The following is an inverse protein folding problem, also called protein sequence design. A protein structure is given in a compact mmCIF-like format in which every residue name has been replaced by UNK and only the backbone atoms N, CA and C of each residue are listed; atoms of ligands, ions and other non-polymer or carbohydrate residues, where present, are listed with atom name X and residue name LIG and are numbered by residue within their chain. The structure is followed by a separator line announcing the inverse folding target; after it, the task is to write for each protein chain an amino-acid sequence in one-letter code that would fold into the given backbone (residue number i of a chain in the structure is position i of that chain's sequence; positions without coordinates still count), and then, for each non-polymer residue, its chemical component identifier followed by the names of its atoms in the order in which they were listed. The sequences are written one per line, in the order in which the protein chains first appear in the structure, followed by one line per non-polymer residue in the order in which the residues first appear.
data_IF_219008948931
#
_entry.id   IF_219008948931
#
_cell.length_a   1.000
_cell.length_b   1.000
_cell.length_c   1.000
_cell.angle_alpha   90.00
_cell.angle_beta   90.00
_cell.angle_gamma   90.00
#
_symmetry.space_group_name_H-M   'P 1'
#
loop_
_entity.id
_entity.type
_entity.pdbx_description
1 polymer ?
#
# COMPACT_ATOMS: atom_id res chain seq x y z
N UNK A 1 -16.63 3.26 7.12
CA UNK A 1 -16.52 2.67 5.79
C UNK A 1 -16.27 4.24 5.13
N UNK A 2 -16.82 5.43 4.97
CA UNK A 2 -16.16 6.56 4.20
C UNK A 2 -14.94 6.84 4.52
N UNK A 3 -14.14 7.14 5.58
CA UNK A 3 -13.13 7.07 6.06
C UNK A 3 -12.34 6.27 5.35
N UNK A 4 -12.32 5.09 4.96
CA UNK A 4 -11.33 3.84 4.59
C UNK A 4 -11.38 3.98 3.29
N UNK A 5 -12.41 4.80 2.71
CA UNK A 5 -12.63 5.32 1.24
C UNK A 5 -11.44 5.93 0.42
N UNK A 6 -11.35 6.99 1.56
CA UNK A 6 -10.22 7.65 0.98
C UNK A 6 -8.40 7.63 0.82
N UNK A 7 -8.68 6.28 1.99
CA UNK A 7 -7.15 5.34 1.75
C UNK A 7 -6.70 4.63 -0.03
N UNK A 8 -8.20 4.27 -0.43
CA UNK A 8 -8.10 2.90 -1.89
C UNK A 8 -7.69 4.88 -2.69
N UNK A 9 -7.58 5.58 -3.03
CA UNK A 9 -7.01 6.43 -3.60
C UNK A 9 -5.25 6.09 -3.63
N UNK A 10 -4.89 6.21 -2.95
CA UNK A 10 -3.39 5.94 -2.56
C UNK A 10 -2.52 4.79 -2.54
N UNK A 11 -3.49 3.69 -2.23
CA UNK A 11 -2.98 2.39 -1.95
C UNK A 11 -2.81 2.15 -4.11
N UNK A 12 -3.48 2.17 -4.58
CA UNK A 12 -2.90 1.98 -5.86
C UNK A 12 -1.82 2.29 -6.50
N UNK A 13 -1.46 3.55 -6.16
CA UNK A 13 -0.26 4.56 -6.67
C UNK A 13 1.20 3.83 -5.72
N UNK A 14 0.58 3.65 -4.63
CA UNK A 14 1.65 2.73 -3.58
C UNK A 14 2.16 1.52 -4.40
N UNK A 15 1.07 0.65 -4.53
CA UNK A 15 1.12 -0.67 -4.85
C UNK A 15 1.68 -0.56 -6.46
N UNK A 16 1.90 0.02 -7.47
CA UNK A 16 2.51 0.48 -8.40
C UNK A 16 3.95 0.66 -8.05
N UNK A 17 3.94 1.69 -7.74
CA UNK A 17 5.54 2.24 -6.95
C UNK A 17 6.55 1.13 -7.09
N UNK A 18 5.54 0.38 -5.21
CA UNK A 18 6.16 -0.28 -5.07
C UNK A 18 6.84 -1.75 -5.87
N UNK A 19 5.34 -2.07 -6.89
CA UNK A 19 5.62 -2.96 -7.68
C UNK A 19 6.95 -3.06 -8.52
N UNK A 20 7.11 -1.68 -9.33
CA UNK A 20 8.36 -1.12 -10.18
C UNK A 20 9.33 -1.36 -9.01
N UNK A 21 9.84 -0.74 -7.91
CA UNK A 21 11.03 -1.23 -7.20
C UNK A 21 11.13 -2.42 -6.70
N UNK A 22 10.38 -3.30 -6.73
CA UNK A 22 10.25 -4.89 -6.69
C UNK A 22 10.90 -5.31 -7.32
N UNK A 23 9.81 -5.42 -8.71
CA UNK A 23 10.60 -5.57 -9.85
C UNK A 23 11.55 -5.31 -10.61
N UNK A 24 12.74 -4.41 -10.15
CA UNK A 24 14.01 -4.24 -10.27
C UNK A 24 14.83 -4.46 -9.04
N UNK A 25 14.79 -5.92 -7.66
CA UNK A 25 14.72 -6.09 -7.43
C UNK A 25 15.68 -5.09 -5.91
N UNK A 26 15.02 -4.30 -6.44
CA UNK A 26 15.90 -2.43 -5.09
C UNK A 26 14.50 -2.78 -4.05
N UNK A 27 14.40 -3.60 -3.16
CA UNK A 27 13.43 -3.86 -1.78
C UNK A 27 13.56 -2.78 -0.77
N UNK A 28 15.23 -1.88 -1.10
CA UNK A 28 15.28 -1.22 0.06
C UNK A 28 14.28 0.10 0.42
N UNK A 29 13.82 0.78 -0.42
CA UNK A 29 12.70 2.07 -0.57
C UNK A 29 11.75 1.21 -0.50
N UNK A 30 11.21 -0.08 -0.83
CA UNK A 30 9.87 -0.52 -0.29
C UNK A 30 9.43 -0.63 0.61
N UNK A 31 11.01 -1.36 1.65
CA UNK A 31 10.93 -2.03 3.40
C UNK A 31 10.72 -0.48 4.05
N UNK A 32 11.49 0.57 3.69
CA UNK A 32 11.50 1.74 4.41
C UNK A 32 10.44 2.60 3.90
N UNK A 33 9.52 2.31 3.04
CA UNK A 33 8.33 2.97 3.06
C UNK A 33 7.28 2.18 3.76
N UNK A 34 7.17 0.84 3.96
CA UNK A 34 6.56 -0.03 4.67
C UNK A 34 6.49 0.55 6.28
N UNK A 35 7.65 0.48 6.48
CA UNK A 35 7.92 0.67 8.31
C UNK A 35 7.35 1.81 8.54
N UNK A 36 7.78 3.07 7.19
CA UNK A 36 7.50 4.75 7.51
C UNK A 36 6.27 4.66 7.63
N UNK A 37 5.33 4.07 7.02
CA UNK A 37 3.62 3.96 6.68
C UNK A 37 3.39 3.04 8.12
N UNK A 38 4.17 2.54 8.73
CA UNK A 38 3.48 1.50 9.69
C UNK A 38 3.58 2.45 11.49
N UNK A 39 4.41 3.04 11.13
CA UNK A 39 5.21 4.13 12.61
C UNK A 39 3.56 5.24 12.20
N UNK A 40 3.52 5.85 11.08
CA UNK A 40 2.97 6.99 11.06
C UNK A 40 1.30 6.55 11.44
N UNK A 41 0.92 5.43 10.93
CA UNK A 41 -0.50 5.08 11.07
C UNK A 41 -0.73 4.65 12.39
N UNK A 42 0.06 3.96 13.01
CA UNK A 42 -0.29 3.26 14.60
C UNK A 42 -0.30 4.82 15.48
N UNK A 43 0.96 5.78 15.42
CA UNK A 43 1.33 7.16 16.01
C UNK A 43 0.17 7.76 16.19
N UNK A 44 -0.78 7.99 14.69
CA UNK A 44 -2.07 8.71 14.26
C UNK A 44 -3.18 8.30 14.60
N UNK A 45 -3.07 6.84 15.29
CA UNK A 45 -4.51 5.84 15.26
C UNK A 45 -4.01 6.26 17.00
N UNK A 46 -2.99 5.80 17.65
CA UNK A 46 -2.85 6.09 18.99
C UNK A 46 -2.81 7.34 19.75
N UNK A 47 -2.26 8.58 18.80
CA UNK A 47 -2.73 10.20 18.76
C UNK A 47 -3.98 10.42 19.22
N UNK A 48 -5.03 9.94 17.98
CA UNK A 48 -6.65 10.88 18.01
C UNK A 48 -7.17 9.55 18.66
N UNK A 49 -6.98 8.32 19.12
CA UNK A 49 -8.00 7.42 20.15
C UNK A 49 -7.35 8.23 21.85
N UNK A 50 -6.09 8.53 22.05
CA UNK A 50 -6.49 9.48 22.90
C UNK A 50 -6.75 10.28 23.48
N UNK A 51 -6.86 11.55 22.48
CA UNK A 51 -7.14 12.82 21.96
C UNK A 51 -9.28 12.18 22.67
N UNK A 52 -9.44 11.18 21.82
CA UNK A 52 -11.24 11.25 21.22
C UNK A 52 -11.48 10.52 22.67
N UNK A 53 -11.00 9.81 23.27
CA UNK A 53 -11.61 8.95 24.44
C UNK A 53 -10.73 9.02 25.28
N UNK A 54 -9.77 9.49 25.61
CA UNK A 54 -8.79 9.68 26.90
C UNK A 54 -8.96 11.30 27.48
N UNK A 55 -9.37 12.72 26.60
CA UNK A 55 -9.13 13.70 26.88
C UNK A 55 -10.93 14.57 26.68
N UNK A 56 -11.72 14.17 25.08
CA UNK A 56 -12.57 14.63 25.05
C UNK A 56 -13.63 13.50 25.64
N UNK A 57 -14.85 13.43 26.10
CA UNK A 57 -15.82 12.12 26.36
C UNK A 57 -16.59 11.97 24.87
N UNK A 58 -15.66 11.73 23.77
CA UNK A 58 -15.86 11.39 22.61
C UNK A 58 -16.77 10.38 22.63
N UNK A 59 -17.65 9.72 21.13
CA UNK A 59 -18.07 8.74 21.06
C UNK A 59 -16.91 7.89 20.65
N UNK A 60 -16.92 6.22 20.82
CA UNK A 60 -16.61 5.34 20.32
C UNK A 60 -16.06 5.21 18.92
N UNK A 61 -17.52 5.56 18.17
CA UNK A 61 -17.57 5.53 16.84
C UNK A 61 -16.76 6.55 16.12
N UNK A 62 -16.56 7.55 16.77
CA UNK A 62 -15.53 9.18 16.34
C UNK A 62 -14.17 8.49 16.37
N UNK A 63 -13.43 7.47 17.60
CA UNK A 63 -12.21 7.02 17.49
C UNK A 63 -12.39 6.19 16.45
N UNK A 64 -13.23 5.05 16.63
CA UNK A 64 -12.84 4.15 15.60
C UNK A 64 -12.68 4.39 13.83
N UNK A 65 -13.35 5.72 13.77
CA UNK A 65 -13.63 6.25 12.59
C UNK A 65 -12.09 6.97 11.97
N UNK A 66 -11.69 7.50 13.16
CA UNK A 66 -9.98 8.20 12.79
C UNK A 66 -9.01 7.11 12.75
N UNK A 67 -9.57 6.18 13.35
CA UNK A 67 -8.80 4.90 13.38
C UNK A 67 -8.64 4.43 11.67
N UNK A 68 -9.52 3.87 11.36
CA UNK A 68 -9.80 3.83 9.81
C UNK A 68 -9.11 5.23 9.05
N UNK A 69 -8.67 6.37 9.49
CA UNK A 69 -8.49 7.44 8.77
C UNK A 69 -7.08 7.00 8.50
N UNK A 70 -6.33 6.62 9.58
CA UNK A 70 -4.93 6.67 9.67
C UNK A 70 -4.38 5.86 8.86
N UNK A 71 -5.01 4.77 8.01
CA UNK A 71 -4.81 4.12 6.80
C UNK A 71 -4.44 5.06 5.90
N UNK A 72 -5.05 6.07 5.74
CA UNK A 72 -4.34 7.11 4.46
C UNK A 72 -3.30 7.93 5.19
N UNK A 73 -3.39 8.43 6.32
CA UNK A 73 -2.28 9.60 6.68
C UNK A 73 -1.05 8.06 6.22
N UNK A 74 -1.34 6.88 7.32
CA UNK A 74 -0.09 6.10 6.93
C UNK A 74 0.77 5.98 5.81
N UNK A 75 -0.46 5.97 4.31
CA UNK A 75 -0.09 5.71 3.33
C UNK A 75 0.34 6.75 2.66
N UNK A 76 0.32 8.63 3.61
CA UNK A 76 0.71 9.31 2.91
C UNK A 76 2.19 9.55 3.03
N UNK A 77 2.31 8.85 4.06
CA UNK A 77 3.93 8.41 5.10
C UNK A 77 4.79 7.73 4.05
N UNK A 78 4.15 6.89 3.82
CA UNK A 78 4.84 5.51 2.99
C UNK A 78 4.89 6.21 1.88
N UNK A 79 3.74 6.47 0.91
CA UNK A 79 4.11 7.65 -0.31
C UNK A 79 4.72 8.45 -0.59
N UNK A 80 5.07 9.20 0.43
CA UNK A 80 6.45 10.63 0.34
C UNK A 80 7.98 10.04 0.36
N UNK A 81 7.94 8.50 1.24
CA UNK A 81 9.49 8.10 1.30
C UNK A 81 9.66 7.37 0.01
N UNK A 82 8.35 6.82 -0.73
CA UNK A 82 8.49 6.27 -2.48
C UNK A 82 9.37 7.35 -3.26
N UNK A 83 8.17 8.04 -2.91
CA UNK A 83 8.69 9.76 -3.97
C UNK A 83 9.97 10.18 -3.91
N UNK A 84 10.31 10.28 -2.51
CA UNK A 84 11.56 10.89 -2.33
C UNK A 84 12.74 9.98 -2.99
N UNK A 85 13.45 8.50 -2.98
CA UNK A 85 13.74 7.77 -3.37
C UNK A 85 12.98 7.99 -5.46
N UNK A 86 12.09 7.62 -5.41
CA UNK A 86 11.99 7.78 -6.37
C UNK A 86 12.75 9.09 -7.38
N UNK A 87 12.56 10.60 -6.92
CA UNK A 87 13.31 11.70 -7.17
C UNK A 87 14.64 11.62 -7.50
N UNK A 88 15.26 11.17 -6.29
CA UNK A 88 16.54 10.48 -6.26
C UNK A 88 17.30 9.79 -7.12
N UNK A 89 16.70 8.77 -7.75
CA UNK A 89 16.44 7.53 -8.48
C UNK A 89 16.38 7.95 -9.87
N UNK A 90 15.47 9.00 -10.46
CA UNK A 90 15.20 9.32 -11.81
C UNK A 90 16.15 9.78 -12.74
N UNK A 91 17.57 10.68 -11.97
CA UNK A 91 18.40 10.59 -12.69
C UNK A 91 19.21 9.26 -13.23
N UNK A 92 19.07 8.43 -12.51
CA UNK A 92 20.29 7.09 -12.96
C UNK A 92 18.91 6.41 -14.26
N UNK A 93 17.71 6.06 -13.89
CA UNK A 93 17.00 5.83 -14.76
C UNK A 93 16.80 6.28 -15.96
N UNK A 94 16.64 7.80 -15.83
CA UNK A 94 16.69 8.47 -17.40
C UNK A 94 18.24 7.92 -18.63
N UNK A 95 18.83 8.32 -17.57
CA UNK A 95 20.21 7.48 -18.19
C UNK A 95 20.43 6.24 -18.97
N UNK A 96 20.08 5.75 -18.08
CA UNK A 96 19.68 4.30 -18.86
C UNK A 96 18.89 3.85 -19.95
N UNK A 97 17.85 4.49 -19.63
CA UNK A 97 16.65 4.87 -21.11
C UNK A 97 17.58 5.45 -21.74
N UNK A 98 18.20 6.08 -21.63
CA UNK A 98 19.05 7.53 -23.26
C UNK A 98 20.49 6.34 -23.59
N UNK A 99 20.74 5.23 -22.80
CA UNK A 99 21.99 4.53 -23.29
C UNK A 99 20.95 3.15 -23.73
N UNK A 100 19.68 3.10 -23.73
CA UNK A 100 19.43 1.66 -24.28
C UNK A 100 19.60 1.37 -25.79
N UNK A 101 20.51 1.17 -26.32
CA UNK A 101 20.63 0.95 -27.87
C UNK A 101 19.76 0.04 -28.13
N UNK A 102 18.52 -0.98 -27.74
CA UNK A 102 17.82 -1.82 -28.53
C UNK A 102 16.61 -1.49 -28.09
N UNK A 103 15.34 -1.24 -28.66
CA UNK A 103 13.84 -0.75 -28.66
C UNK A 103 12.97 -2.17 -29.17
N UNK A 104 13.16 -2.95 -28.46
CA UNK A 104 12.18 -4.02 -28.24
C UNK A 104 10.89 -3.39 -28.15
N UNK A 105 9.97 -3.39 -29.37
CA UNK A 105 8.74 -3.22 -30.08
C UNK A 105 7.80 -4.12 -29.67
N UNK A 106 7.20 -4.59 -28.40
CA UNK A 106 6.42 -5.12 -27.60
C UNK A 106 5.20 -4.18 -27.76
N UNK A 107 3.93 -4.82 -28.49
CA UNK A 107 3.02 -4.15 -28.51
C UNK A 107 2.05 -4.11 -27.41
N UNK A 108 1.86 -2.90 -26.95
CA UNK A 108 1.05 -2.56 -25.81
C UNK A 108 -0.07 -3.34 -25.00
N UNK A 109 -0.84 -3.95 -26.25
CA UNK A 109 -2.05 -5.42 -25.40
C UNK A 109 -1.75 -6.39 -25.52
N UNK A 110 -0.14 -6.73 -25.97
CA UNK A 110 0.26 -7.92 -25.35
C UNK A 110 1.28 -8.41 -24.19
N UNK A 111 1.50 -7.43 -23.49
CA UNK A 111 2.25 -6.87 -22.28
C UNK A 111 0.89 -6.44 -21.41
N UNK A 112 0.15 -6.23 -21.94
CA UNK A 112 -1.20 -5.75 -20.86
C UNK A 112 -1.68 -7.32 -20.40
N UNK A 113 -1.77 -8.29 -21.25
CA UNK A 113 -2.62 -9.38 -21.52
C UNK A 113 -2.09 -10.38 -20.45
N UNK A 114 -0.41 -10.28 -20.81
CA UNK A 114 0.54 -10.90 -20.07
C UNK A 114 0.31 -10.59 -18.54
N UNK A 115 0.94 -9.32 -18.44
CA UNK A 115 0.56 -8.86 -16.66
C UNK A 115 -0.76 -8.86 -16.03
N UNK A 116 -2.42 -9.40 -16.58
CA UNK A 116 -3.38 -9.61 -16.32
C UNK A 116 -3.25 -10.96 -16.33
N UNK A 117 -2.88 -11.70 -17.03
CA UNK A 117 -2.62 -13.34 -17.04
C UNK A 117 -1.72 -13.66 -15.37
N UNK A 118 -0.91 -12.81 -15.57
CA UNK A 118 0.18 -13.16 -13.92
C UNK A 118 -0.47 -12.75 -12.55
N UNK A 119 -0.91 -11.81 -12.78
CA UNK A 119 -2.00 -10.58 -11.60
C UNK A 119 -2.99 -11.52 -11.43
N UNK A 120 -4.05 -11.98 -11.93
CA UNK A 120 -5.07 -12.97 -11.76
C UNK A 120 -5.15 -13.79 -11.35
N UNK A 121 -3.87 -14.87 -11.52
CA UNK A 121 -3.86 -15.83 -10.37
C UNK A 121 -3.36 -15.56 -9.32
N UNK A 122 -2.42 -14.36 -8.82
CA UNK A 122 -1.58 -14.23 -7.82
C UNK A 122 -3.21 -13.34 -7.32
N UNK A 123 -3.43 -12.43 -7.38
CA UNK A 123 -4.08 -11.79 -6.74
C UNK A 123 -5.55 -13.07 -5.84
N UNK A 124 -5.90 -13.82 -6.14
CA UNK A 124 -6.06 -15.56 -6.05
C UNK A 124 -5.80 -15.57 -5.05
N UNK A 125 -4.51 -16.11 -4.90
CA UNK A 125 -3.42 -16.35 -3.78
C UNK A 125 -3.43 -16.07 -2.56
N UNK A 126 -3.73 -14.15 -2.76
CA UNK A 126 -3.40 -13.37 -2.15
C UNK A 126 -5.05 -13.85 -1.02
N UNK A 127 -6.44 -14.28 -1.98
CA UNK A 127 -7.61 -13.97 -1.23
C UNK A 127 -7.81 -14.97 0.42
N UNK A 128 -6.62 -16.41 -0.40
CA UNK A 128 -6.44 -17.30 1.13
C UNK A 128 -6.36 -16.89 2.01
N UNK A 129 -6.05 -15.60 2.83
CA UNK A 129 -5.57 -15.98 4.08
C UNK A 129 -6.63 -15.13 4.75
N UNK A 130 -7.39 -14.04 3.71
CA UNK A 130 -8.69 -13.84 4.53
C UNK A 130 -9.62 -14.46 4.12
N UNK A 131 -10.00 -15.68 3.73
CA UNK A 131 -10.37 -16.78 3.43
C UNK A 131 -10.24 -17.68 4.60
N UNK A 132 -9.34 -17.91 5.06
CA UNK A 132 -9.30 -18.62 6.49
C UNK A 132 -9.88 -18.33 7.53
N UNK A 133 -9.05 -16.60 7.74
CA UNK A 133 -9.60 -16.14 8.37
C UNK A 133 -11.38 -15.58 8.92
N UNK A 134 -11.92 -16.17 7.53
CA UNK A 134 -13.44 -16.06 7.41
C UNK A 134 -13.36 -17.46 8.12
N UNK A 135 -13.44 -18.44 8.08
CA UNK A 135 -13.31 -20.16 8.17
C UNK A 135 -13.07 -19.90 9.56
N UNK A 136 -12.26 -19.23 10.27
CA UNK A 136 -11.46 -19.49 11.92
C UNK A 136 -12.74 -18.95 12.62
N UNK A 137 -13.43 -17.82 11.93
CA UNK A 137 -14.15 -16.86 12.38
C UNK A 137 -15.36 -17.50 12.66
N UNK A 138 -16.11 -18.67 12.18
CA UNK A 138 -17.06 -19.15 11.84
C UNK A 138 -17.29 -20.41 13.05
N UNK A 139 -15.66 -21.38 12.88
CA UNK A 139 -15.44 -22.24 13.63
C UNK A 139 -15.34 -21.91 15.15
N UNK A 140 -14.66 -21.08 15.13
CA UNK A 140 -13.90 -20.96 16.65
C UNK A 140 -14.84 -19.68 17.57
N UNK A 141 -15.18 -18.92 17.12
CA UNK A 141 -16.17 -18.08 17.42
C UNK A 141 -17.96 -18.56 17.96
N UNK A 142 -17.72 -19.80 17.59
CA UNK A 142 -19.15 -20.14 18.48
C UNK A 142 -19.20 -21.48 19.34
N UNK A 143 -18.41 -20.79 19.61
CA UNK A 143 -17.86 -21.57 21.64
C UNK A 143 -17.93 -20.61 22.23
#
# INVERSE_FOLDING_TARGET
IRMVSVALIIVPVMAIIRGYFQGFQSMGPTRVSQVVEQIVRISFILAMDFIIVGVGDGCIGLAVGFATFGAFVGGLGGLAVLLYYWFKRRKHILKQVEESTTRHQLPLPQMYKELIAYALPLSFVGLAIPLFQYVDLFTVNNA
#
